data_IF_626510652770
#
_entry.id   IF_626510652770
#
_cell.length_a   1.000
_cell.length_b   1.000
_cell.length_c   1.000
_cell.angle_alpha   90.00
_cell.angle_beta   90.00
_cell.angle_gamma   90.00
#
_symmetry.space_group_name_H-M   'P 1'
#
loop_
_entity.id
_entity.type
_entity.pdbx_description
1 polymer ?
#
# COMPACT_ATOMS: atom_id res chain seq x y z
N UNK A 1 4.03 16.13 20.83
CA UNK A 1 5.47 15.55 20.63
C UNK A 1 5.88 14.89 21.97
N UNK A 2 6.14 15.96 22.60
CA UNK A 2 7.09 15.67 23.92
C UNK A 2 6.17 14.52 24.68
N UNK A 3 4.46 14.61 24.89
CA UNK A 3 3.90 13.95 25.68
C UNK A 3 3.51 12.74 25.07
N UNK A 4 3.57 12.50 23.72
CA UNK A 4 3.79 10.74 23.22
C UNK A 4 4.87 10.41 23.50
N UNK A 5 6.76 11.04 23.77
CA UNK A 5 7.71 10.52 23.91
C UNK A 5 7.72 10.13 25.31
N UNK A 6 7.29 10.64 25.82
CA UNK A 6 6.38 10.18 27.75
C UNK A 6 6.14 8.88 27.78
N UNK A 7 5.30 8.64 27.22
CA UNK A 7 3.91 7.56 26.55
C UNK A 7 4.99 6.51 25.69
N UNK A 8 5.86 6.86 25.40
CA UNK A 8 6.94 5.38 24.55
C UNK A 8 7.63 5.12 25.70
N UNK A 9 8.54 6.18 26.04
CA UNK A 9 9.57 5.81 27.00
C UNK A 9 9.14 5.05 28.31
N UNK A 10 7.83 5.59 28.69
CA UNK A 10 7.15 4.90 30.05
C UNK A 10 6.88 3.30 29.78
N UNK A 11 6.42 3.44 28.26
CA UNK A 11 6.35 1.35 27.73
C UNK A 11 7.56 0.49 27.75
N UNK A 12 8.60 1.13 27.42
CA UNK A 12 9.90 0.65 26.77
C UNK A 12 10.21 0.39 28.13
N UNK A 13 9.93 1.28 29.34
CA UNK A 13 10.98 1.55 30.71
C UNK A 13 10.45 0.31 31.41
N UNK A 14 9.13 -0.53 31.17
CA UNK A 14 8.48 -1.36 31.08
C UNK A 14 8.41 -2.89 31.18
N UNK A 15 9.44 -3.08 30.14
CA UNK A 15 10.14 -4.09 29.40
C UNK A 15 11.36 -4.79 30.10
N UNK A 16 11.70 -4.54 31.36
CA UNK A 16 12.15 -5.10 31.73
C UNK A 16 13.67 -5.39 31.03
N UNK A 17 14.37 -6.42 31.75
CA UNK A 17 15.49 -7.27 30.65
C UNK A 17 15.48 -8.01 29.15
N UNK A 18 13.86 -8.35 29.45
CA UNK A 18 13.89 -9.38 27.83
C UNK A 18 13.69 -8.20 26.70
N UNK A 19 13.95 -7.10 26.67
CA UNK A 19 13.90 -6.27 25.26
C UNK A 19 13.69 -7.10 24.05
N UNK A 20 15.21 -7.02 23.63
CA UNK A 20 15.24 -7.47 22.10
C UNK A 20 14.57 -8.96 22.14
N UNK A 21 14.15 -9.88 22.96
CA UNK A 21 13.51 -10.64 22.74
C UNK A 21 11.94 -11.23 22.74
N UNK A 22 11.41 -10.27 23.28
CA UNK A 22 9.79 -10.22 23.44
C UNK A 22 9.39 -9.30 22.26
N UNK A 23 8.35 -9.50 20.91
CA UNK A 23 8.47 -9.49 20.08
C UNK A 23 7.61 -7.98 20.04
N UNK A 24 6.33 -7.64 20.83
CA UNK A 24 6.07 -6.50 21.16
C UNK A 24 6.83 -5.39 21.55
N UNK A 25 8.02 -5.43 22.15
CA UNK A 25 8.82 -4.83 22.17
C UNK A 25 9.88 -4.44 21.06
N UNK A 26 10.20 -5.12 20.35
CA UNK A 26 11.10 -4.98 18.65
C UNK A 26 9.63 -4.36 18.25
N UNK A 27 8.49 -4.22 17.68
CA UNK A 27 7.84 -4.09 17.15
C UNK A 27 7.99 -2.21 17.70
N UNK A 28 7.29 -1.93 19.41
CA UNK A 28 7.30 -0.64 20.00
C UNK A 28 8.59 0.26 19.68
N UNK A 29 9.82 -0.50 19.59
CA UNK A 29 10.64 0.11 19.70
C UNK A 29 11.06 0.77 18.32
N UNK A 30 10.83 -0.37 17.50
CA UNK A 30 10.93 0.03 15.85
C UNK A 30 9.99 0.97 15.67
N UNK A 31 8.51 0.92 15.94
CA UNK A 31 7.79 2.35 15.69
C UNK A 31 7.83 3.42 16.26
N UNK A 32 8.56 3.64 17.69
CA UNK A 32 9.16 5.07 18.27
C UNK A 32 10.34 5.76 17.40
N UNK A 33 11.14 4.43 17.09
CA UNK A 33 12.20 4.75 16.52
C UNK A 33 11.87 5.51 14.69
N UNK A 34 11.04 4.47 14.18
CA UNK A 34 10.60 5.34 12.52
C UNK A 34 9.57 6.78 13.01
N UNK A 35 9.15 6.47 13.91
CA UNK A 35 8.44 8.32 13.75
C UNK A 35 9.56 9.30 14.29
N UNK A 36 10.69 9.43 14.99
CA UNK A 36 11.86 9.75 15.39
C UNK A 36 12.55 9.84 14.66
N UNK A 37 12.56 9.44 13.33
CA UNK A 37 13.67 9.56 12.34
C UNK A 37 12.91 10.12 11.08
N UNK A 38 11.48 10.33 11.34
CA UNK A 38 10.25 10.71 10.46
C UNK A 38 10.08 12.61 10.85
N UNK A 39 10.89 12.74 11.74
CA UNK A 39 11.20 14.19 12.42
C UNK A 39 12.54 15.05 11.77
N UNK A 40 13.95 13.73 11.19
CA UNK A 40 14.69 14.03 10.60
C UNK A 40 14.90 14.75 9.02
N UNK A 41 15.53 16.41 9.50
CA UNK A 41 15.20 17.14 7.81
C UNK A 41 16.37 16.27 7.06
N UNK A 42 17.72 15.81 7.42
CA UNK A 42 18.91 15.32 6.94
C UNK A 42 19.08 13.89 7.42
N UNK A 43 20.36 13.35 6.65
CA UNK A 43 20.84 12.66 7.67
C UNK A 43 22.14 12.99 9.06
N UNK A 44 22.27 14.39 8.93
CA UNK A 44 23.06 15.09 9.67
C UNK A 44 22.91 14.60 11.14
N UNK A 45 23.61 14.22 11.84
CA UNK A 45 23.23 13.98 13.13
C UNK A 45 22.48 12.72 13.78
N UNK A 46 22.47 11.96 12.15
CA UNK A 46 21.55 10.66 12.66
C UNK A 46 21.88 9.80 13.51
N UNK A 47 23.27 9.55 13.42
CA UNK A 47 24.10 8.47 14.75
C UNK A 47 23.81 9.32 16.18
N UNK A 48 23.55 10.58 16.10
CA UNK A 48 23.11 10.90 17.68
C UNK A 48 21.68 11.04 18.07
N UNK A 49 20.99 11.12 17.00
CA UNK A 49 19.55 11.00 17.14
C UNK A 49 18.87 10.44 18.17
N UNK A 50 17.08 9.92 18.76
CA UNK A 50 17.30 9.60 19.32
C UNK A 50 16.40 8.29 18.82
N UNK A 51 16.62 8.42 17.84
CA UNK A 51 16.36 6.96 17.36
C UNK A 51 17.00 5.94 17.04
N UNK A 52 18.11 6.41 16.64
CA UNK A 52 19.67 5.73 16.62
C UNK A 52 20.00 5.05 18.21
N UNK A 53 19.71 6.09 19.46
CA UNK A 53 19.43 5.67 20.90
C UNK A 53 18.50 4.54 21.45
N UNK A 54 17.34 4.67 20.96
CA UNK A 54 16.56 3.44 21.09
C UNK A 54 17.00 2.19 20.66
N UNK A 55 17.19 2.38 19.39
CA UNK A 55 17.28 1.01 18.75
C UNK A 55 19.18 0.58 19.57
N UNK A 56 20.11 1.10 19.75
CA UNK A 56 21.07 0.79 20.20
C UNK A 56 20.73 0.27 21.73
N UNK A 57 19.65 0.91 22.77
CA UNK A 57 19.17 0.36 23.90
C UNK A 57 18.36 -0.91 23.89
N UNK A 58 17.93 -1.12 22.65
CA UNK A 58 17.12 -2.01 22.45
C UNK A 58 17.92 -3.28 22.70
N UNK A 59 19.39 -3.08 22.08
CA UNK A 59 20.45 -4.24 21.76
C UNK A 59 21.03 -4.37 22.90
N UNK A 60 21.22 -3.51 23.55
CA UNK A 60 21.90 -3.57 25.42
C UNK A 60 20.78 -4.17 26.19
N UNK A 61 21.17 -5.56 26.62
CA UNK A 61 20.16 -6.07 27.69
C UNK A 61 20.32 -5.60 29.19
N UNK A 62 19.93 -4.22 29.31
CA UNK A 62 19.18 -3.65 30.50
C UNK A 62 18.02 -2.99 30.30
N UNK A 63 18.24 -2.26 31.64
CA UNK A 63 16.43 -1.71 31.45
C UNK A 63 16.55 -0.08 30.57
N UNK A 64 15.60 0.23 30.11
CA UNK A 64 15.73 1.28 29.39
C UNK A 64 15.34 2.70 30.23
N UNK A 65 16.38 3.48 29.49
CA UNK A 65 16.41 4.98 30.25
C UNK A 65 16.22 5.69 29.39
N UNK A 66 15.30 7.05 29.04
CA UNK A 66 15.07 8.17 28.34
C UNK A 66 16.06 8.85 27.71
N UNK A 67 16.38 9.07 26.73
CA UNK A 67 17.00 9.97 26.06
C UNK A 67 18.05 11.23 26.65
N UNK A 68 18.85 11.33 26.74
CA UNK A 68 19.98 12.80 27.17
C UNK A 68 20.03 12.90 26.23
N UNK A 69 20.62 13.05 25.16
CA UNK A 69 21.20 13.81 23.80
C UNK A 69 22.49 13.08 23.57
N UNK A 70 23.12 12.01 23.53
CA UNK A 70 24.54 11.87 23.54
C UNK A 70 23.74 9.92 23.57
N UNK A 71 25.14 9.11 22.22
CA UNK A 71 24.65 7.81 21.70
C UNK A 71 26.32 7.59 21.71
N UNK A 72 26.23 6.66 22.70
CA UNK A 72 27.98 6.05 22.58
C UNK A 72 28.30 5.09 21.73
N UNK A 73 29.51 5.77 20.79
CA UNK A 73 29.87 4.61 19.30
C UNK A 73 30.59 3.73 19.62
N UNK A 74 30.73 3.49 21.10
CA UNK A 74 31.20 1.87 22.11
C UNK A 74 29.60 0.96 21.76
N UNK A 75 28.57 1.66 22.18
CA UNK A 75 27.32 0.80 22.63
C UNK A 75 26.96 0.80 20.83
N UNK A 76 26.83 1.88 20.01
CA UNK A 76 26.74 1.54 18.45
C UNK A 76 27.10 -0.12 18.19
N UNK A 77 28.72 0.07 18.04
CA UNK A 77 29.09 -0.82 17.81
C UNK A 77 28.97 -2.27 18.21
N UNK A 78 28.44 -2.32 19.88
CA UNK A 78 28.17 -3.82 19.85
C UNK A 78 26.68 -3.76 20.12
N UNK A 79 26.00 -3.37 19.54
CA UNK A 79 24.49 -3.21 19.44
C UNK A 79 24.40 -3.46 17.91
N UNK A 80 25.43 -3.78 17.42
CA UNK A 80 25.50 -4.18 15.64
C UNK A 80 25.68 -5.68 15.83
N UNK A 81 26.51 -5.31 16.45
CA UNK A 81 27.13 -6.86 16.69
C UNK A 81 26.02 -8.05 17.23
N UNK A 82 25.15 -7.47 18.29
CA UNK A 82 24.02 -8.35 18.61
C UNK A 82 22.78 -8.35 17.85
N UNK A 83 22.59 -7.59 16.95
CA UNK A 83 21.49 -7.20 16.35
C UNK A 83 22.30 -9.01 15.09
N UNK A 84 23.16 -8.34 14.50
CA UNK A 84 23.54 -9.76 13.50
C UNK A 84 23.52 -11.24 14.04
N UNK A 85 23.90 -11.55 15.13
CA UNK A 85 23.83 -12.57 15.58
C UNK A 85 22.29 -13.16 15.59
N UNK A 86 21.42 -12.22 16.69
CA UNK A 86 20.10 -12.33 16.90
C UNK A 86 19.03 -12.78 15.17
N UNK A 87 19.65 -11.81 14.47
CA UNK A 87 18.87 -12.35 13.34
C UNK A 87 19.53 -13.57 12.73
N UNK A 88 20.96 -13.90 12.91
CA UNK A 88 21.44 -14.76 12.03
C UNK A 88 20.34 -16.12 13.20
N UNK A 89 20.59 -15.86 14.08
CA UNK A 89 20.07 -17.13 15.36
C UNK A 89 18.59 -17.53 14.80
N UNK A 90 17.79 -16.55 14.66
CA UNK A 90 16.41 -16.13 14.41
C UNK A 90 16.14 -16.90 12.69
N UNK A 91 16.99 -16.30 12.43
CA UNK A 91 16.86 -17.25 10.74
C UNK A 91 16.80 -18.63 10.86
N UNK A 92 18.38 -19.48 11.72
CA UNK A 92 18.41 -20.30 11.52
C UNK A 92 17.45 -21.65 12.46
N UNK A 93 16.68 -20.82 13.68
CA UNK A 93 16.10 -21.37 13.98
C UNK A 93 14.58 -21.64 13.63
N UNK A 94 14.22 -20.08 12.49
CA UNK A 94 13.24 -20.42 11.52
C UNK A 94 13.40 -21.56 10.59
N UNK A 95 14.58 -22.04 10.03
CA UNK A 95 15.58 -23.07 8.97
C UNK A 95 14.93 -24.11 9.44
N UNK A 96 14.73 -24.71 10.81
CA UNK A 96 14.32 -25.80 11.59
C UNK A 96 13.47 -26.60 12.30
N UNK A 97 12.28 -25.36 12.38
CA UNK A 97 10.58 -25.30 12.88
C UNK A 97 10.02 -25.85 11.69
N UNK A 98 9.32 -26.81 11.40
CA UNK A 98 8.55 -26.98 10.20
C UNK A 98 7.09 -26.24 10.80
N UNK A 99 7.32 -25.82 12.24
CA UNK A 99 5.53 -25.01 12.16
C UNK A 99 5.58 -23.45 12.03
N UNK A 100 5.27 -23.36 11.42
CA UNK A 100 4.66 -21.49 11.45
C UNK A 100 3.91 -20.89 12.65
N UNK A 101 4.83 -20.51 13.43
CA UNK A 101 4.03 -20.30 14.91
C UNK A 101 4.54 -18.81 14.51
N UNK A 102 2.54 -18.05 14.29
CA UNK A 102 2.64 -16.15 13.74
C UNK A 102 3.39 -15.52 15.01
N UNK A 103 3.98 -16.32 16.08
CA UNK A 103 4.40 -15.36 17.23
C UNK A 103 6.05 -15.54 16.64
N UNK A 104 6.44 -16.42 16.03
CA UNK A 104 8.29 -16.16 15.58
C UNK A 104 8.35 -15.45 14.19
N UNK A 105 6.90 -15.53 13.45
CA UNK A 105 7.50 -14.49 12.31
C UNK A 105 7.28 -12.62 12.80
N UNK A 106 6.18 -12.81 13.69
CA UNK A 106 5.84 -11.33 14.28
C UNK A 106 7.76 -10.72 14.54
N UNK A 107 8.33 -12.02 15.75
CA UNK A 107 9.63 -11.38 16.25
C UNK A 107 10.53 -11.19 15.20
N UNK A 108 10.78 -11.98 13.98
CA UNK A 108 11.53 -11.90 13.03
C UNK A 108 11.09 -10.56 12.50
N UNK A 109 10.24 -10.24 11.94
CA UNK A 109 9.94 -9.00 11.25
C UNK A 109 10.31 -7.19 11.91
N UNK A 110 9.97 -7.43 13.58
CA UNK A 110 10.15 -6.26 14.30
C UNK A 110 11.46 -6.19 14.27
N UNK A 111 12.54 -7.39 14.57
CA UNK A 111 13.99 -7.32 14.97
C UNK A 111 14.44 -7.32 13.98
N UNK A 112 14.33 -7.52 12.57
CA UNK A 112 14.99 -7.51 11.31
C UNK A 112 14.64 -5.75 10.97
N UNK A 113 13.45 -5.68 11.10
CA UNK A 113 12.94 -4.00 11.19
C UNK A 113 14.04 -3.19 12.17
N UNK A 114 13.99 -3.33 13.25
CA UNK A 114 14.85 -2.76 14.03
C UNK A 114 16.47 -2.87 13.50
N UNK A 115 16.59 -3.81 13.14
CA UNK A 115 18.23 -3.75 12.85
C UNK A 115 18.29 -2.87 11.16
N UNK A 116 17.73 -3.13 10.40
CA UNK A 116 17.26 -2.11 8.85
C UNK A 116 17.62 -0.63 9.62
N UNK A 117 16.42 -0.21 10.25
CA UNK A 117 16.48 1.05 10.62
C UNK A 117 18.05 1.65 11.05
N UNK A 118 18.69 0.63 11.97
CA UNK A 118 19.99 0.89 12.71
C UNK A 118 20.85 0.88 12.12
N UNK A 119 21.24 -0.07 10.99
CA UNK A 119 22.26 0.54 9.69
C UNK A 119 22.14 1.44 8.85
N UNK A 120 20.56 2.00 8.84
CA UNK A 120 20.59 2.90 7.97
C UNK A 120 20.72 4.54 8.97
N UNK A 121 20.40 4.48 10.11
CA UNK A 121 20.95 5.51 11.03
C UNK A 121 22.27 5.57 10.83
N UNK A 122 23.07 4.48 11.15
CA UNK A 122 24.38 4.73 11.37
C UNK A 122 25.44 4.51 9.99
N UNK A 123 25.00 3.76 8.95
CA UNK A 123 26.08 3.37 8.19
C UNK A 123 25.39 4.04 6.41
N UNK A 124 24.20 4.08 6.75
CA UNK A 124 23.70 4.45 5.45
C UNK A 124 22.93 3.73 4.82
N UNK A 125 22.42 3.92 3.56
CA UNK A 125 21.23 3.17 2.58
C UNK A 125 21.94 2.06 2.29
N UNK A 126 23.04 2.04 2.11
CA UNK A 126 23.62 0.67 1.13
C UNK A 126 23.61 -0.35 2.35
N UNK A 127 23.76 -0.20 3.29
CA UNK A 127 24.01 -0.83 4.58
C UNK A 127 22.77 -1.57 5.22
N UNK A 128 21.65 -0.91 4.88
CA UNK A 128 20.14 -1.29 5.45
C UNK A 128 19.72 -2.03 3.82
N UNK A 129 20.50 -1.73 2.73
CA UNK A 129 19.97 -2.50 1.75
C UNK A 129 20.42 -3.68 1.91
N UNK A 130 21.28 -4.17 2.12
CA UNK A 130 22.22 -5.40 2.49
C UNK A 130 22.10 -6.23 3.47
N UNK A 131 21.28 -5.77 4.40
CA UNK A 131 21.03 -6.36 5.42
C UNK A 131 19.65 -7.09 4.97
N UNK A 132 18.69 -6.55 4.08
CA UNK A 132 17.31 -7.03 3.84
C UNK A 132 17.77 -7.48 2.83
N UNK A 133 18.20 -7.41 1.46
CA UNK A 133 18.96 -8.62 0.57
C UNK A 133 19.33 -9.98 1.58
N UNK A 134 20.24 -9.93 2.21
CA UNK A 134 20.93 -11.20 2.75
C UNK A 134 19.31 -11.58 3.09
N UNK A 135 18.50 -10.96 4.35
CA UNK A 135 17.58 -11.66 4.79
C UNK A 135 16.23 -12.46 4.22
N UNK A 136 16.03 -11.52 3.19
CA UNK A 136 15.13 -11.67 1.62
C UNK A 136 15.66 -12.60 1.11
N UNK A 137 16.91 -13.12 0.67
CA UNK A 137 17.51 -14.12 -0.06
C UNK A 137 17.06 -15.82 1.11
N UNK A 138 17.27 -15.60 1.87
CA UNK A 138 17.32 -16.43 2.75
C UNK A 138 15.90 -17.18 3.25
N UNK A 139 15.03 -16.49 3.72
CA UNK A 139 13.47 -16.24 3.02
C UNK A 139 12.88 -17.48 1.95
N UNK A 140 13.68 -16.48 1.02
CA UNK A 140 12.89 -16.94 -0.80
C UNK A 140 13.21 -18.50 -0.57
N UNK A 141 14.69 -18.72 0.00
CA UNK A 141 15.38 -20.37 -0.50
C UNK A 141 14.45 -21.23 0.49
N UNK A 142 13.92 -21.04 1.28
CA UNK A 142 12.82 -21.57 2.05
C UNK A 142 11.30 -21.99 1.58
N UNK A 143 11.00 -20.86 0.87
CA UNK A 143 9.43 -20.93 0.07
C UNK A 143 9.69 -20.79 -1.08
N UNK A 144 9.96 -22.06 -2.34
CA UNK A 144 10.52 -21.46 -3.33
C UNK A 144 8.82 -21.66 -4.36
N UNK A 145 7.84 -22.55 -3.49
CA UNK A 145 6.69 -21.95 -4.26
C UNK A 145 5.71 -20.96 -3.78
N UNK A 146 4.57 -20.70 -4.70
CA UNK A 146 3.89 -19.93 -4.19
C UNK A 146 2.48 -21.09 -3.48
N UNK A 147 2.42 -20.55 -2.46
CA UNK A 147 0.90 -21.14 -1.72
C UNK A 147 0.04 -20.45 -2.06
N UNK A 148 -0.38 -21.47 -2.97
CA UNK A 148 -1.48 -21.56 -3.70
C UNK A 148 -3.58 -21.49 -2.57
N UNK A 149 -2.71 -21.50 -1.77
CA UNK A 149 -4.41 -21.43 -0.43
C UNK A 149 -4.37 -20.01 -0.24
N UNK A 150 -5.72 -20.02 -0.44
CA UNK A 150 -6.75 -18.36 -0.27
C UNK A 150 -6.93 -17.65 1.44
N UNK A 151 -5.57 -18.15 1.91
CA UNK A 151 -5.82 -17.45 3.32
C UNK A 151 -4.54 -16.08 3.21
N UNK A 152 -4.71 -15.49 3.25
CA UNK A 152 -4.01 -14.35 3.16
C UNK A 152 -3.30 -13.35 4.21
N UNK A 153 -2.55 -14.33 4.81
CA UNK A 153 -1.66 -13.95 5.94
C UNK A 153 -0.29 -13.42 5.01
N UNK A 154 -0.25 -11.71 5.54
CA UNK A 154 1.15 -11.27 5.24
C UNK A 154 2.31 -12.31 5.41
N UNK A 155 3.17 -12.25 4.49
CA UNK A 155 3.96 -13.29 4.82
C UNK A 155 5.11 -12.59 5.13
N UNK A 156 6.44 -12.77 5.83
CA UNK A 156 7.19 -12.48 6.75
C UNK A 156 8.25 -11.50 5.65
N UNK A 157 8.48 -12.42 4.47
CA UNK A 157 8.80 -11.81 2.96
C UNK A 157 8.15 -10.17 2.72
N UNK A 158 6.69 -10.35 2.86
CA UNK A 158 6.05 -9.51 2.28
C UNK A 158 6.12 -8.59 2.72
N UNK A 159 6.38 -8.16 4.66
CA UNK A 159 6.10 -7.30 5.54
C UNK A 159 7.20 -6.74 5.77
N UNK A 160 8.49 -7.34 5.53
CA UNK A 160 9.95 -6.90 5.58
C UNK A 160 10.51 -6.31 3.75
N UNK A 161 9.70 -6.20 2.71
CA UNK A 161 9.37 -5.90 1.36
C UNK A 161 9.19 -4.42 1.50
N UNK A 162 7.94 -4.57 2.39
CA UNK A 162 7.33 -3.04 2.34
C UNK A 162 7.39 -2.28 3.38
N UNK A 163 8.69 -2.29 4.50
CA UNK A 163 9.40 -1.91 5.15
C UNK A 163 10.44 -1.24 4.31
N UNK A 164 11.42 -2.38 3.76
CA UNK A 164 12.56 -1.55 2.72
C UNK A 164 11.82 -0.85 1.52
N UNK A 165 10.20 -0.96 1.33
CA UNK A 165 9.83 0.08 0.12
C UNK A 165 10.02 1.59 0.84
N UNK A 166 9.17 1.56 1.70
CA UNK A 166 9.10 2.71 2.43
C UNK A 166 10.51 3.54 2.85
N UNK A 167 11.31 2.60 3.40
CA UNK A 167 12.84 3.25 3.70
C UNK A 167 13.15 3.95 2.42
N UNK A 168 13.29 2.96 1.79
CA UNK A 168 14.02 3.42 0.25
C UNK A 168 13.32 4.81 0.11
N UNK A 169 12.19 5.05 0.14
CA UNK A 169 10.72 6.13 -0.37
C UNK A 169 11.63 7.24 0.61
N UNK A 170 11.72 6.97 2.15
CA UNK A 170 12.26 7.78 2.97
C UNK A 170 13.32 8.87 2.60
N UNK A 171 14.18 7.30 2.48
CA UNK A 171 15.44 8.14 1.89
C UNK A 171 15.53 9.34 0.89
N UNK A 172 14.61 8.74 -0.29
CA UNK A 172 14.59 9.52 -1.37
C UNK A 172 13.82 10.86 -1.56
N UNK A 173 13.03 11.29 0.07
CA UNK A 173 12.49 11.91 0.22
C UNK A 173 13.35 13.55 0.54
N UNK A 174 14.04 12.96 1.95
CA UNK A 174 15.86 13.25 2.75
C UNK A 174 16.69 13.55 1.93
N UNK A 175 17.03 12.86 1.01
CA UNK A 175 18.36 12.91 0.10
C UNK A 175 18.01 13.40 -1.20
N UNK A 176 19.11 13.28 -2.08
CA UNK A 176 19.20 13.09 -3.62
C UNK A 176 19.61 11.74 -3.56
N UNK A 177 18.75 10.33 -4.15
CA UNK A 177 19.26 8.89 -4.43
C UNK A 177 18.47 8.96 -5.94
N UNK A 178 18.98 7.75 -6.29
CA UNK A 178 18.27 7.63 -8.05
C UNK A 178 17.09 6.31 -7.87
N UNK A 179 16.31 6.57 -8.63
CA UNK A 179 14.68 5.98 -8.75
C UNK A 179 14.64 4.97 -9.28
N UNK A 180 16.50 4.31 -9.35
CA UNK A 180 16.24 2.54 -10.05
C UNK A 180 15.70 1.98 -8.83
N UNK A 181 16.96 1.75 -7.95
CA UNK A 181 16.58 0.88 -6.81
C UNK A 181 15.05 0.77 -6.15
N UNK A 182 14.63 1.72 -5.90
CA UNK A 182 12.64 1.73 -6.03
C UNK A 182 12.78 1.22 -7.18
N UNK A 183 12.06 0.93 -8.19
CA UNK A 183 11.50 0.74 -9.20
C UNK A 183 11.23 -0.62 -9.35
N UNK A 184 13.09 -1.14 -9.28
CA UNK A 184 13.79 -2.62 -8.97
C UNK A 184 13.09 -3.73 -8.12
N UNK A 185 12.80 -2.90 -7.16
CA UNK A 185 12.25 -3.73 -6.25
C UNK A 185 10.82 -3.71 -6.20
N UNK A 186 10.32 -2.46 -6.33
CA UNK A 186 8.52 -2.58 -6.74
C UNK A 186 8.22 -3.59 -8.03
N UNK A 187 9.01 -3.51 -8.83
CA UNK A 187 8.61 -4.52 -9.85
C UNK A 187 8.94 -5.94 -9.88
N UNK A 188 10.04 -6.10 -8.79
CA UNK A 188 10.32 -7.61 -8.40
C UNK A 188 8.63 -8.38 -7.29
N UNK A 189 8.84 -7.73 -6.28
CA UNK A 189 7.60 -7.80 -5.31
C UNK A 189 6.02 -7.63 -5.52
N UNK A 190 6.03 -6.80 -6.99
CA UNK A 190 4.74 -6.56 -7.59
C UNK A 190 3.94 -8.12 -8.10
N UNK A 191 5.59 -8.71 -8.57
CA UNK A 191 5.24 -10.08 -9.66
C UNK A 191 5.17 -10.95 -8.18
N UNK A 192 5.31 -11.25 -6.88
CA UNK A 192 5.14 -11.98 -5.97
C UNK A 192 4.05 -11.84 -5.27
N UNK A 193 3.57 -10.79 -5.05
CA UNK A 193 2.53 -10.10 -4.27
C UNK A 193 1.38 -9.04 -4.72
N UNK A 194 0.95 -9.90 -6.27
CA UNK A 194 0.12 -8.79 -6.95
C UNK A 194 -0.84 -7.96 -5.74
N UNK A 195 -1.97 -9.14 -4.87
CA UNK A 195 -3.05 -8.57 -3.98
C UNK A 195 -2.27 -7.25 -3.24
N UNK A 196 -1.11 -7.16 -2.89
CA UNK A 196 -0.73 -6.11 -2.24
C UNK A 196 -1.01 -4.31 -2.39
N UNK A 197 -1.76 -3.93 -1.95
CA UNK A 197 -1.99 -1.79 -2.44
C UNK A 197 -1.22 -1.56 -1.92
N UNK A 198 -0.05 -1.68 -0.99
CA UNK A 198 0.60 -0.25 -0.33
C UNK A 198 2.02 -0.72 -1.56
N UNK A 199 2.16 -1.86 -2.64
CA UNK A 199 2.79 -1.52 -3.18
C UNK A 199 2.88 -0.84 -4.57
N UNK A 200 1.62 -1.57 -5.16
CA UNK A 200 0.93 -0.77 -6.29
C UNK A 200 0.35 1.04 -5.54
N UNK A 201 0.06 1.25 -4.44
CA UNK A 201 0.00 2.74 -4.26
C UNK A 201 1.75 3.54 -4.44
N UNK A 202 2.85 2.51 -3.97
CA UNK A 202 4.68 3.14 -4.40
C UNK A 202 4.64 2.96 -6.07
N UNK A 203 4.13 2.09 -6.70
CA UNK A 203 4.24 2.06 -7.83
C UNK A 203 3.80 3.02 -9.06
N UNK A 204 2.27 3.54 -8.70
CA UNK A 204 1.82 4.49 -9.18
C UNK A 204 2.15 5.97 -8.91
N UNK A 205 2.75 6.30 -7.63
CA UNK A 205 3.33 7.41 -7.18
C UNK A 205 4.40 7.96 -8.22
N UNK A 206 5.73 6.71 -8.31
CA UNK A 206 6.81 7.35 -9.04
C UNK A 206 6.25 6.90 -10.86
N UNK A 207 5.28 6.44 -11.23
CA UNK A 207 5.12 5.87 -12.78
C UNK A 207 4.29 7.20 -12.93
N UNK A 208 3.50 7.89 -12.09
CA UNK A 208 2.40 8.71 -12.54
C UNK A 208 3.42 10.12 -13.49
N UNK A 209 4.74 10.32 -12.22
CA UNK A 209 5.47 11.32 -13.17
C UNK A 209 6.45 11.05 -14.30
N UNK A 210 6.45 9.88 -14.21
CA UNK A 210 7.50 9.24 -15.84
C UNK A 210 6.70 9.43 -17.38
N UNK A 211 7.50 9.41 -18.29
CA UNK A 211 6.74 9.64 -19.55
C UNK A 211 6.85 7.76 -19.96
N UNK A 212 7.14 6.79 -19.52
CA UNK A 212 7.27 5.62 -20.07
C UNK A 212 5.57 4.95 -19.69
N UNK A 213 4.73 5.73 -20.02
CA UNK A 213 3.53 4.88 -20.54
C UNK A 213 3.91 3.41 -20.77
N UNK A 214 4.06 2.77 -21.79
CA UNK A 214 3.96 1.96 -22.48
C UNK A 214 5.14 1.04 -21.44
N UNK A 215 6.05 0.94 -20.88
CA UNK A 215 6.34 -0.19 -20.16
C UNK A 215 5.38 -0.21 -18.78
N UNK A 216 5.07 0.87 -18.40
CA UNK A 216 3.85 0.81 -17.09
C UNK A 216 2.85 -0.28 -17.33
N UNK A 217 1.67 -0.13 -18.91
CA UNK A 217 0.70 -0.58 -19.74
C UNK A 217 1.33 -2.48 -19.69
N UNK A 218 2.13 -3.09 -20.14
CA UNK A 218 3.15 -4.08 -20.17
C UNK A 218 3.30 -4.83 -19.47
N UNK A 219 3.55 -3.97 -18.15
CA UNK A 219 3.67 -4.33 -16.86
C UNK A 219 2.39 -5.14 -16.54
N UNK A 220 1.33 -4.13 -16.32
CA UNK A 220 -0.02 -4.32 -15.51
C UNK A 220 -0.64 -5.56 -16.45
N UNK A 221 -0.44 -5.48 -18.18
CA UNK A 221 -0.67 -6.32 -18.76
C UNK A 221 -0.79 -7.56 -18.27
N UNK A 222 1.07 -7.88 -18.21
CA UNK A 222 1.32 -9.00 -17.82
C UNK A 222 1.26 -9.67 -16.12
N UNK A 223 0.98 -9.09 -15.16
CA UNK A 223 0.73 -9.10 -14.09
C UNK A 223 -0.87 -9.86 -13.91
N UNK A 224 -1.77 -9.30 -15.00
CA UNK A 224 -3.12 -9.52 -14.61
C UNK A 224 -3.52 -10.00 -15.41
N UNK A 225 -2.89 -10.41 -16.40
CA UNK A 225 -2.94 -12.59 -16.94
C UNK A 225 -2.54 -13.62 -16.02
N UNK A 226 -1.20 -12.92 -14.75
CA UNK A 226 -1.14 -14.21 -14.24
C UNK A 226 -1.71 -14.21 -12.69
N UNK A 227 -2.88 -13.53 -12.34
CA UNK A 227 -3.47 -13.39 -10.97
C UNK A 227 -4.92 -12.94 -11.12
N UNK A 228 -5.70 -13.37 -10.05
CA UNK A 228 -7.14 -13.14 -9.66
C UNK A 228 -7.26 -12.08 -9.11
N UNK A 229 -6.26 -11.91 -8.31
CA UNK A 229 -6.38 -10.24 -8.10
C UNK A 229 -6.87 -8.88 -8.11
N UNK A 230 -7.95 -8.35 -8.15
CA UNK A 230 -7.95 -7.21 -8.45
C UNK A 230 -7.51 -6.07 -8.62
N UNK A 231 -6.61 -5.75 -7.33
CA UNK A 231 -5.81 -4.81 -7.05
C UNK A 231 -5.02 -4.04 -8.78
N UNK A 232 -4.16 -5.16 -9.56
CA UNK A 232 -3.84 -4.62 -10.90
C UNK A 232 -4.68 -3.92 -11.76
N UNK A 233 -6.05 -4.44 -12.02
CA UNK A 233 -6.70 -3.69 -12.91
C UNK A 233 -7.24 -1.95 -12.09
N UNK A 234 -7.48 -2.20 -11.12
CA UNK A 234 -7.87 -1.25 -10.33
C UNK A 234 -6.81 0.27 -10.01
N UNK A 235 -5.49 -0.70 -10.49
CA UNK A 235 -4.41 0.16 -10.20
C UNK A 235 -3.79 0.67 -11.79
N UNK A 236 -3.89 0.08 -12.69
CA UNK A 236 -4.03 0.26 -14.33
C UNK A 236 -4.89 1.42 -14.53
N UNK A 237 -6.16 1.32 -14.04
CA UNK A 237 -7.48 2.50 -14.42
C UNK A 237 -6.88 3.60 -13.79
N UNK A 238 -6.64 3.47 -12.24
CA UNK A 238 -5.96 5.08 -11.59
C UNK A 238 -4.79 5.57 -12.12
N UNK A 239 -3.92 4.57 -13.07
CA UNK A 239 -2.96 5.15 -13.35
C UNK A 239 -3.32 6.04 -14.80
N UNK A 240 -3.63 5.62 -15.85
CA UNK A 240 -4.39 5.73 -16.72
C UNK A 240 -5.22 7.38 -16.85
N UNK A 241 -5.93 7.09 -15.63
CA UNK A 241 -6.99 8.37 -15.04
C UNK A 241 -5.92 9.37 -14.41
N UNK A 242 -4.55 9.09 -14.20
CA UNK A 242 -3.87 9.71 -13.50
C UNK A 242 -3.08 10.71 -14.79
N UNK A 243 -3.11 10.07 -15.91
CA UNK A 243 -2.27 10.29 -17.20
C UNK A 243 -3.64 11.41 -17.96
N UNK A 244 -4.33 10.81 -17.91
CA UNK A 244 -5.46 11.68 -18.42
C UNK A 244 -5.95 13.31 -18.05
N UNK A 245 -5.97 12.76 -16.50
CA UNK A 245 -5.73 14.58 -15.76
C UNK A 245 -4.56 15.42 -16.39
N UNK A 246 -3.60 14.66 -16.40
CA UNK A 246 -2.19 15.50 -16.84
C UNK A 246 -2.56 15.93 -17.53
N UNK A 247 -2.80 15.50 -18.96
CA UNK A 247 -2.73 15.97 -20.21
C UNK A 247 -3.81 16.92 -20.46
N UNK A 248 -5.16 16.87 -19.75
CA UNK A 248 -6.19 17.97 -19.47
C UNK A 248 -5.73 19.12 -19.01
N UNK A 249 -4.72 19.05 -17.98
CA UNK A 249 -4.53 20.26 -17.17
C UNK A 249 -3.44 20.42 -17.79
N UNK A 250 -2.53 20.34 -18.65
CA UNK A 250 -1.49 20.83 -19.36
C UNK A 250 -2.56 22.03 -20.64
N UNK A 251 -3.56 21.02 -21.20
CA UNK A 251 -4.10 21.36 -22.32
C UNK A 251 -5.24 22.73 -22.66
N UNK A 252 -5.47 23.17 -20.66
CA UNK A 252 -5.98 23.95 -20.11
C UNK A 252 -5.48 25.30 -19.77
N UNK A 253 -4.29 25.50 -20.30
CA UNK A 253 -3.95 26.49 -19.79
C UNK A 253 -4.05 27.44 -21.48
N UNK A 254 -4.87 28.66 -21.89
CA UNK A 254 -4.78 29.19 -22.72
C UNK A 254 -3.45 30.42 -22.98
N UNK A 255 -2.48 29.11 -23.55
CA UNK A 255 -1.54 29.84 -24.26
C UNK A 255 -1.83 29.09 -25.57
N UNK A 256 -2.16 30.10 -26.75
CA UNK A 256 -2.95 29.71 -27.90
C UNK A 256 -1.98 29.10 -29.34
N UNK A 257 -1.10 28.19 -28.49
CA UNK A 257 -0.16 27.48 -29.33
C UNK A 257 -1.07 25.68 -29.07
N UNK A 258 -1.91 25.54 -30.25
CA UNK A 258 -2.39 24.19 -30.44
C UNK A 258 -1.11 22.87 -30.14
N UNK A 259 -0.69 22.53 -29.66
CA UNK A 259 0.11 21.48 -29.37
C UNK A 259 -0.19 20.53 -29.64
N UNK A 260 0.27 20.11 -31.11
CA UNK A 260 0.20 18.36 -31.53
C UNK A 260 -0.80 17.55 -30.42
N UNK A 261 -2.10 17.45 -30.59
CA UNK A 261 -3.14 16.70 -29.57
C UNK A 261 -2.75 15.55 -29.88
N UNK A 262 -2.28 15.01 -28.43
CA UNK A 262 -2.25 13.20 -28.09
C UNK A 262 -4.26 13.39 -28.48
N UNK A 263 -4.67 12.46 -29.16
CA UNK A 263 -6.30 12.69 -28.82
C UNK A 263 -6.53 12.45 -27.81
N UNK A 264 -7.43 12.93 -26.86
CA UNK A 264 -8.01 12.93 -25.75
C UNK A 264 -8.73 11.50 -25.49
N UNK A 265 -9.43 10.62 -27.59
CA UNK A 265 -10.10 9.88 -27.36
C UNK A 265 -8.82 8.57 -26.64
N UNK A 266 -7.71 8.33 -27.17
CA UNK A 266 -7.24 7.09 -26.95
C UNK A 266 -7.07 6.86 -25.56
N UNK A 267 -7.00 7.82 -24.74
CA UNK A 267 -6.33 7.44 -23.08
C UNK A 267 -8.20 6.92 -22.87
N UNK A 268 -8.90 7.72 -23.37
CA UNK A 268 -10.76 7.55 -22.43
C UNK A 268 -10.58 6.29 -23.13
N UNK A 269 -10.71 5.49 -24.63
CA UNK A 269 -10.98 4.01 -24.92
C UNK A 269 -9.99 3.34 -24.29
N UNK A 270 -8.67 3.36 -23.71
CA UNK A 270 -7.88 2.26 -22.88
C UNK A 270 -8.61 2.22 -21.34
N UNK A 271 -8.83 3.25 -21.06
CA UNK A 271 -9.26 3.91 -19.35
C UNK A 271 -10.73 2.71 -19.89
N UNK A 272 -11.62 2.79 -20.85
CA UNK A 272 -12.93 1.95 -20.82
C UNK A 272 -12.46 0.54 -21.24
N UNK A 273 -11.64 0.10 -22.30
CA UNK A 273 -10.49 -1.20 -22.32
C UNK A 273 -10.78 -2.02 -20.76
N UNK A 274 -9.99 -1.15 -19.88
CA UNK A 274 -9.53 -1.67 -18.44
C UNK A 274 -10.67 -2.14 -17.57
N UNK A 275 -11.59 -1.10 -17.60
CA UNK A 275 -12.68 -1.29 -16.90
C UNK A 275 -13.46 -2.57 -17.82
N UNK A 276 -13.64 -3.23 -18.89
CA UNK A 276 -14.20 -3.78 -19.86
C UNK A 276 -13.76 -5.31 -19.66
N UNK A 277 -12.26 -5.75 -19.06
CA UNK A 277 -11.33 -6.52 -18.76
C UNK A 277 -11.77 -6.68 -17.94
N UNK A 278 -11.60 -6.08 -16.52
CA UNK A 278 -11.99 -5.95 -15.44
C UNK A 278 -12.97 -6.67 -14.85
N UNK A 279 -14.01 -6.32 -15.36
CA UNK A 279 -15.56 -7.28 -15.44
C UNK A 279 -15.60 -8.21 -15.82
N UNK A 280 -15.40 -8.81 -16.76
CA UNK A 280 -14.94 -9.84 -17.66
C UNK A 280 -14.24 -11.21 -16.28
N UNK A 281 -13.49 -10.73 -15.70
CA UNK A 281 -12.68 -11.43 -14.50
C UNK A 281 -13.95 -12.07 -13.40
N UNK A 282 -13.74 -12.83 -13.09
CA UNK A 282 -14.80 -13.65 -12.18
C UNK A 282 -14.59 -12.63 -10.62
N UNK A 283 -13.87 -12.28 -10.29
CA UNK A 283 -13.75 -11.81 -8.94
C UNK A 283 -14.32 -10.39 -9.59
N UNK A 284 -13.80 -9.47 -10.82
CA UNK A 284 -14.63 -8.33 -11.21
C UNK A 284 -16.01 -8.10 -11.64
N UNK A 285 -16.47 -9.02 -11.92
CA UNK A 285 -17.61 -9.42 -11.89
C UNK A 285 -18.76 -8.85 -10.71
N UNK A 286 -17.99 -9.69 -9.86
CA UNK A 286 -18.91 -9.62 -8.34
C UNK A 286 -18.23 -8.56 -7.07
N UNK A 287 -17.72 -7.24 -7.93
CA UNK A 287 -17.02 -5.89 -7.20
C UNK A 287 -17.92 -5.07 -6.99
N UNK A 288 -18.68 -4.50 -6.70
CA UNK A 288 -19.36 -3.42 -6.50
C UNK A 288 -18.45 -2.32 -6.67
N UNK A 289 -17.37 -2.29 -6.66
CA UNK A 289 -16.56 -0.70 -6.35
C UNK A 289 -16.06 -0.39 -7.98
N UNK A 290 -15.50 -2.03 -8.63
CA UNK A 290 -15.49 -2.24 -10.05
C UNK A 290 -16.01 -1.41 -10.84
N UNK A 291 -17.87 -1.81 -10.79
CA UNK A 291 -19.02 -1.61 -11.29
C UNK A 291 -19.24 0.05 -10.89
N UNK A 292 -19.40 0.70 -9.49
CA UNK A 292 -19.54 2.25 -9.52
C UNK A 292 -18.21 2.99 -10.11
N UNK A 293 -16.92 2.59 -9.91
CA UNK A 293 -15.61 3.47 -10.39
C UNK A 293 -16.11 3.80 -12.43
N UNK A 294 -16.67 2.60 -13.08
CA UNK A 294 -16.82 2.42 -14.32
C UNK A 294 -18.06 3.60 -14.89
N UNK A 295 -19.33 3.08 -14.02
CA UNK A 295 -20.58 4.16 -14.18
C UNK A 295 -20.36 5.37 -14.00
N UNK A 296 -19.32 5.86 -12.84
CA UNK A 296 -19.02 6.93 -12.32
C UNK A 296 -18.15 7.66 -13.67
N UNK A 297 -16.94 7.02 -13.95
CA UNK A 297 -15.96 7.35 -15.22
C UNK A 297 -17.44 7.48 -16.82
N UNK A 298 -18.13 6.69 -16.98
CA UNK A 298 -18.96 6.87 -18.15
C UNK A 298 -19.38 7.88 -18.09
N UNK A 299 -20.04 8.05 -16.81
CA UNK A 299 -21.24 9.36 -16.54
C UNK A 299 -20.37 10.72 -16.94
N UNK A 300 -19.51 10.66 -16.36
CA UNK A 300 -17.97 12.00 -16.30
C UNK A 300 -17.74 11.70 -17.94
N UNK A 301 -17.88 11.39 -18.63
CA UNK A 301 -18.18 11.51 -20.50
C UNK A 301 -19.51 11.97 -20.76
N UNK A 302 -20.20 12.23 -20.41
CA UNK A 302 -21.46 12.61 -20.85
C UNK A 302 -22.37 11.42 -21.73
N UNK A 303 -22.19 10.39 -21.66
CA UNK A 303 -22.46 9.21 -22.46
C UNK A 303 -23.73 8.62 -21.65
N UNK A 304 -24.67 9.11 -21.01
CA UNK A 304 -25.62 8.31 -20.25
C UNK A 304 -26.50 7.30 -21.05
N UNK A 305 -26.86 7.04 -22.13
CA UNK A 305 -27.34 5.61 -22.40
C UNK A 305 -26.57 4.45 -22.47
N UNK A 306 -24.81 5.31 -22.94
CA UNK A 306 -24.00 3.77 -22.36
C UNK A 306 -24.10 3.67 -20.62
N UNK A 307 -23.87 4.25 -20.31
CA UNK A 307 -23.91 4.40 -18.52
C UNK A 307 -24.83 4.06 -17.88
N UNK A 308 -26.12 4.11 -18.61
CA UNK A 308 -27.15 2.85 -18.05
C UNK A 308 -27.30 1.60 -18.43
N UNK A 309 -26.79 1.26 -19.68
CA UNK A 309 -26.56 0.03 -20.09
C UNK A 309 -25.51 -0.51 -19.16
N UNK A 310 -24.27 0.11 -18.58
CA UNK A 310 -23.43 -0.18 -18.00
C UNK A 310 -24.58 -0.57 -16.39
N UNK A 311 -25.01 0.24 -15.90
CA UNK A 311 -25.72 -0.20 -14.73
C UNK A 311 -26.37 -1.23 -14.31
N UNK A 312 -27.24 -2.12 -15.36
CA UNK A 312 -28.05 -2.50 -15.41
C UNK A 312 -27.08 -3.72 -15.65
N UNK A 313 -25.86 -4.38 -16.46
CA UNK A 313 -24.94 -4.88 -16.30
C UNK A 313 -24.28 -5.34 -14.71
N UNK A 314 -24.40 -4.01 -14.26
CA UNK A 314 -23.58 -3.99 -12.78
C UNK A 314 -24.65 -4.85 -11.89
N UNK A 315 -26.06 -4.73 -12.01
CA UNK A 315 -27.18 -5.31 -11.15
C UNK A 315 -27.09 -6.76 -11.83
N UNK A 316 -27.28 -6.91 -12.80
CA UNK A 316 -27.07 -8.44 -12.88
C UNK A 316 -26.13 -9.81 -12.59
N UNK A 317 -25.03 -8.95 -12.02
CA UNK A 317 -23.79 -9.15 -11.20
C UNK A 317 -23.50 -9.18 -9.98
N UNK A 318 -24.01 -8.01 -9.20
CA UNK A 318 -24.42 -7.11 -8.10
C UNK A 318 -26.12 -7.11 -7.53
N UNK A 319 -26.50 -7.29 -7.55
CA UNK A 319 -28.16 -7.14 -7.63
C UNK A 319 -28.69 -6.54 -6.22
N UNK A 320 -28.08 -7.55 -4.90
CA UNK A 320 -28.90 -7.18 -3.84
C UNK A 320 -27.42 -5.37 -3.25
N UNK A 321 -26.75 -4.81 -4.25
CA UNK A 321 -25.91 -3.90 -3.79
C UNK A 321 -26.87 -2.42 -3.69
N UNK A 322 -27.23 -2.14 -2.54
CA UNK A 322 -28.01 -1.10 -2.53
C UNK A 322 -27.45 0.07 -3.25
N UNK A 323 -26.02 0.41 -3.12
CA UNK A 323 -25.73 1.33 -3.43
C UNK A 323 -24.87 1.88 -4.83
N UNK A 324 -25.35 0.69 -5.61
CA UNK A 324 -25.53 1.05 -7.36
C UNK A 324 -26.96 1.68 -7.66
N UNK A 325 -28.03 1.50 -7.02
CA UNK A 325 -29.17 1.97 -6.86
C UNK A 325 -29.23 3.12 -6.56
N UNK A 326 -28.46 3.32 -5.26
CA UNK A 326 -27.82 5.19 -5.15
C UNK A 326 -27.34 5.60 -6.47
N UNK A 327 -26.42 5.02 -6.28
CA UNK A 327 -25.69 5.98 -7.68
C UNK A 327 -26.34 6.43 -8.69
N UNK A 328 -26.88 5.34 -9.11
CA UNK A 328 -27.92 5.45 -10.42
C UNK A 328 -29.29 6.06 -10.40
N UNK A 329 -29.71 6.85 -9.17
CA UNK A 329 -30.65 7.84 -8.82
C UNK A 329 -30.11 9.14 -9.10
N UNK A 330 -28.80 9.06 -8.51
CA UNK A 330 -27.96 10.09 -8.84
C UNK A 330 -27.54 10.69 -9.96
N UNK A 331 -27.21 9.69 -11.18
CA UNK A 331 -27.03 9.86 -12.40
C UNK A 331 -28.00 10.11 -13.22
N UNK A 332 -29.10 9.30 -13.44
CA UNK A 332 -30.15 9.35 -13.99
C UNK A 332 -31.55 9.66 -13.10
N UNK A 333 -31.27 10.47 -12.86
CA UNK A 333 -32.67 11.51 -11.92
C UNK A 333 -34.16 10.91 -12.61
N UNK A 334 -34.11 11.45 -14.18
CA UNK A 334 -35.43 10.87 -14.67
C UNK A 334 -36.07 9.90 -15.13
N UNK A 335 -35.22 8.29 -14.26
CA UNK A 335 -35.26 6.90 -14.23
C UNK A 335 -35.69 6.61 -12.39
N UNK A 336 -35.55 7.71 -11.50
CA UNK A 336 -36.04 7.84 -10.59
C UNK A 336 -37.36 6.27 -10.48
N UNK A 337 -38.48 6.53 -10.49
CA UNK A 337 -39.39 5.62 -10.39
C UNK A 337 -39.04 4.06 -11.16
N UNK A 338 -38.47 3.96 -12.22
CA UNK A 338 -37.79 2.80 -12.98
C UNK A 338 -36.53 1.94 -11.40
N UNK A 339 -36.02 2.30 -11.19
CA UNK A 339 -35.15 2.27 -9.84
C UNK A 339 -35.24 1.82 -9.17
N UNK A 340 -36.68 2.81 -8.43
CA UNK A 340 -37.41 2.72 -7.17
C UNK A 340 -38.06 1.17 -7.32
N UNK A 341 -38.84 0.86 -8.34
CA UNK A 341 -39.20 -0.58 -8.69
C UNK A 341 -38.60 -1.62 -8.30
N UNK A 342 -37.47 -1.92 -9.08
CA UNK A 342 -36.40 -2.44 -9.21
C UNK A 342 -36.05 -2.99 -7.84
N UNK A 343 -35.63 -1.55 -6.76
CA UNK A 343 -35.43 -1.64 -6.05
C UNK A 343 -36.41 -2.56 -4.67
N UNK A 344 -37.49 -2.43 -4.87
CA UNK A 344 -39.35 -3.27 -4.43
C UNK A 344 -38.93 -4.50 -4.96
N UNK A 345 -38.54 -4.81 -5.84
CA UNK A 345 -38.63 -6.03 -6.87
C UNK A 345 -37.68 -6.65 -5.90
N UNK A 346 -36.11 -6.14 -5.63
CA UNK A 346 -35.41 -6.77 -5.36
C UNK A 346 -35.36 -6.72 -3.76
N UNK A 347 -36.93 -6.11 -3.11
CA UNK A 347 -36.52 -5.99 -1.31
C UNK A 347 -36.13 -5.63 -1.04
N UNK A 348 -35.29 -4.52 -1.61
CA UNK A 348 -34.28 -3.49 -1.09
C UNK A 348 -35.05 -2.62 -0.49
N UNK A 349 -34.85 -2.41 0.98
CA UNK A 349 -35.26 -1.40 1.88
C UNK A 349 -35.09 -0.11 1.21
N UNK A 350 -36.94 0.87 1.07
CA UNK A 350 -36.87 1.91 0.85
C UNK A 350 -37.47 3.13 1.93
N UNK A 351 -37.19 3.63 2.04
CA UNK A 351 -37.24 4.23 3.66
C UNK A 351 -39.03 4.80 3.44
N UNK A 352 -39.23 5.72 2.15
CA UNK A 352 -40.31 5.75 2.19
C UNK A 352 -40.68 5.99 0.49
N UNK A 353 -41.88 5.51 0.29
CA UNK A 353 -42.37 4.97 -1.03
C UNK A 353 -42.59 6.97 -1.77
N UNK A 354 -42.66 6.96 -3.21
CA UNK A 354 -42.87 8.05 -3.63
C UNK A 354 -43.92 8.50 -3.16
N UNK A 355 -45.09 7.55 -3.52
CA UNK A 355 -46.34 7.58 -3.11
C UNK A 355 -46.86 8.50 -2.26
N UNK A 356 -46.02 7.62 -0.93
CA UNK A 356 -46.37 8.07 0.19
C UNK A 356 -46.19 9.75 1.03
N UNK A 357 -44.71 10.13 0.19
CA UNK A 357 -43.91 10.96 0.59
C UNK A 357 -44.98 11.81 -0.28
N UNK A 358 -45.27 11.90 -1.27
CA UNK A 358 -46.28 12.78 -2.16
C UNK A 358 -47.30 13.01 -1.29
N UNK A 359 -48.43 12.18 -0.51
CA UNK A 359 -48.96 12.46 0.03
C UNK A 359 -48.96 13.05 0.68
N UNK A 360 -47.45 12.90 1.72
CA UNK A 360 -47.18 13.76 2.73
C UNK A 360 -46.73 15.17 2.66
N UNK A 361 -46.55 15.53 0.86
CA UNK A 361 -46.04 16.83 1.07
C UNK A 361 -47.17 17.42 0.14
N UNK A 362 -48.48 17.16 0.04
CA UNK A 362 -49.82 17.75 -0.48
C UNK A 362 -50.40 18.14 0.94
N UNK A 363 -49.96 17.77 2.16
CA UNK A 363 -50.44 18.00 3.50
C UNK A 363 -49.92 18.83 4.17
#
# INVERSE_FOLDING_TARGET
IEDARKVFDTSLGMAGISGIQNPQFCHLSLLYAKLEAELLINLEGAVESRATYILTKLAERGHYVPYNGQVSSVNVLKARKTYEHLVQDCLTENLTSNQEHASGSSHLIGLVGCYTLFQYLTLGIDSAMSVYCQVAQKLKDKDPGQRLNGQHFTTPLEALSLMHVSLIRFHMKISVYPLTPLREVLLEVLKRYPSNQSFWRSYIQIHSKSHNASKARRFFDAITRTTQSLEPWLFAVQLEQMRKKLIERVQRKPTGDVYATIPEIGLTNRIKALFEHAIQTENGAHCPLLWRLYICFMVSLGDKAKSKGIFYRALQNCPWTKVLYMDAIEYFPDELQEILDLMAEKELRVRVPIEELELLLED
#
